data_IF_915258525339
#
_entry.id   IF_915258525339
#
_cell.length_a   1.000
_cell.length_b   1.000
_cell.length_c   1.000
_cell.angle_alpha   90.00
_cell.angle_beta   90.00
_cell.angle_gamma   90.00
#
_symmetry.space_group_name_H-M   'P 1'
#
loop_
_entity.id
_entity.type
_entity.pdbx_description
1 polymer ?
#
# COMPACT_ATOMS: atom_id res chain seq x y z
N UNK A 1 -39.50 -12.99 75.72
CA UNK A 1 -39.02 -12.97 74.14
C UNK A 1 -38.57 -13.95 73.08
N UNK A 2 -39.61 -14.89 72.76
CA UNK A 2 -38.99 -16.17 72.70
C UNK A 2 -39.14 -16.06 71.08
N UNK A 3 -39.21 -15.16 70.17
CA UNK A 3 -39.56 -15.06 68.43
C UNK A 3 -38.53 -15.08 67.86
N UNK A 4 -37.09 -14.88 68.40
CA UNK A 4 -36.04 -14.45 67.48
C UNK A 4 -35.16 -15.84 67.23
N UNK A 5 -35.54 -16.98 67.91
CA UNK A 5 -34.73 -18.13 68.03
C UNK A 5 -35.62 -19.37 66.78
N UNK A 6 -36.68 -19.07 66.79
CA UNK A 6 -38.00 -19.79 65.99
C UNK A 6 -36.83 -19.27 64.33
N UNK A 7 -37.02 -17.76 64.67
CA UNK A 7 -37.12 -17.24 63.26
C UNK A 7 -35.28 -17.63 62.55
N UNK A 8 -34.15 -17.89 63.02
CA UNK A 8 -33.24 -18.07 63.16
C UNK A 8 -33.10 -20.04 63.17
N UNK A 9 -33.94 -20.62 63.32
CA UNK A 9 -33.56 -22.04 63.10
C UNK A 9 -34.69 -22.36 62.08
N UNK A 10 -35.43 -21.76 61.96
CA UNK A 10 -35.93 -22.10 60.07
C UNK A 10 -34.97 -21.07 59.29
N UNK A 11 -34.22 -20.57 59.18
CA UNK A 11 -33.47 -19.81 58.47
C UNK A 11 -32.44 -20.57 57.95
N UNK A 12 -31.75 -21.57 59.26
CA UNK A 12 -30.57 -22.43 58.78
C UNK A 12 -31.05 -23.75 58.25
N UNK A 13 -32.39 -23.89 58.38
CA UNK A 13 -33.01 -25.07 57.76
C UNK A 13 -33.44 -25.00 56.20
N UNK A 14 -33.63 -23.24 56.19
CA UNK A 14 -33.75 -23.30 54.62
C UNK A 14 -32.40 -23.05 53.87
N UNK A 15 -31.47 -22.82 54.84
CA UNK A 15 -30.03 -22.34 53.83
C UNK A 15 -29.41 -23.89 53.90
N UNK A 16 -30.24 -24.69 54.77
CA UNK A 16 -29.35 -26.22 54.52
C UNK A 16 -30.08 -27.07 53.57
N UNK A 17 -31.48 -26.89 53.44
CA UNK A 17 -32.51 -27.12 51.86
C UNK A 17 -31.58 -26.68 50.77
N UNK A 18 -31.50 -25.15 50.62
CA UNK A 18 -30.68 -24.27 49.30
C UNK A 18 -29.42 -25.29 49.26
N UNK A 19 -28.18 -25.10 50.47
CA UNK A 19 -26.96 -25.69 50.19
C UNK A 19 -27.80 -27.17 49.59
N UNK A 20 -28.24 -28.29 49.90
CA UNK A 20 -28.30 -29.28 49.09
C UNK A 20 -28.99 -29.52 48.19
N UNK A 21 -29.61 -28.77 47.84
CA UNK A 21 -30.38 -28.49 46.14
C UNK A 21 -29.35 -27.83 45.49
N UNK A 22 -28.08 -26.66 45.61
CA UNK A 22 -27.51 -26.57 45.17
C UNK A 22 -26.08 -27.61 44.52
N UNK A 23 -26.28 -28.46 45.86
CA UNK A 23 -25.02 -29.83 45.57
C UNK A 23 -26.28 -30.93 44.64
N UNK A 24 -27.17 -30.88 45.04
CA UNK A 24 -28.21 -31.89 43.81
C UNK A 24 -27.71 -31.61 42.45
N UNK A 25 -27.96 -29.78 42.26
CA UNK A 25 -28.48 -29.45 41.23
C UNK A 25 -26.75 -29.58 40.34
N UNK A 26 -25.71 -29.47 41.18
CA UNK A 26 -24.37 -29.69 40.70
C UNK A 26 -23.63 -30.83 40.31
N UNK A 27 -23.96 -31.87 41.48
CA UNK A 27 -23.90 -33.40 40.98
C UNK A 27 -24.72 -33.74 39.56
N UNK A 28 -26.24 -33.12 39.33
CA UNK A 28 -27.05 -33.60 37.92
C UNK A 28 -26.08 -33.01 37.07
N UNK A 29 -25.95 -31.53 37.12
CA UNK A 29 -24.97 -31.21 35.76
C UNK A 29 -23.27 -31.87 36.04
N UNK A 30 -22.89 -32.05 36.86
CA UNK A 30 -21.48 -33.03 36.45
C UNK A 30 -21.85 -34.45 36.22
N UNK A 31 -22.76 -35.07 36.38
CA UNK A 31 -23.70 -36.32 35.79
C UNK A 31 -24.12 -36.49 34.08
N UNK A 32 -24.58 -35.46 33.93
CA UNK A 32 -25.00 -35.05 32.23
C UNK A 32 -23.48 -34.45 31.62
N UNK A 33 -22.49 -33.45 32.00
CA UNK A 33 -21.26 -33.47 31.57
C UNK A 33 -20.52 -34.53 30.92
N UNK A 34 -20.51 -35.55 32.08
CA UNK A 34 -19.46 -36.72 32.18
C UNK A 34 -20.10 -37.77 31.34
N UNK A 35 -21.25 -37.82 31.43
CA UNK A 35 -22.23 -38.65 30.21
C UNK A 35 -22.09 -38.35 29.02
N UNK A 36 -21.85 -36.54 28.83
CA UNK A 36 -21.90 -36.06 27.43
C UNK A 36 -20.36 -36.55 26.87
N UNK A 37 -19.31 -36.50 27.96
CA UNK A 37 -17.90 -36.95 27.27
C UNK A 37 -17.95 -38.15 27.07
N UNK A 38 -18.59 -38.72 27.89
CA UNK A 38 -18.30 -40.12 27.92
C UNK A 38 -18.70 -40.99 26.22
N UNK A 39 -20.03 -40.14 25.83
CA UNK A 39 -20.04 -40.64 24.37
C UNK A 39 -19.47 -40.03 23.46
N UNK A 40 -18.96 -38.90 23.46
CA UNK A 40 -18.04 -37.94 22.85
C UNK A 40 -16.58 -38.81 22.50
N UNK A 41 -16.18 -39.56 23.87
CA UNK A 41 -15.56 -39.92 24.07
C UNK A 41 -15.49 -41.64 23.21
N UNK A 42 -16.40 -42.47 23.16
CA UNK A 42 -16.71 -43.43 22.71
C UNK A 42 -16.70 -43.76 20.75
N UNK A 43 -17.19 -42.19 20.53
CA UNK A 43 -16.72 -42.16 18.70
C UNK A 43 -15.13 -41.30 18.43
N UNK A 44 -14.34 -41.10 20.08
CA UNK A 44 -13.08 -40.50 19.28
C UNK A 44 -12.22 -41.68 18.48
N UNK A 45 -12.54 -43.15 18.65
CA UNK A 45 -11.50 -44.04 17.79
C UNK A 45 -11.87 -43.96 16.44
N UNK A 46 -12.53 -43.11 16.27
CA UNK A 46 -13.21 -43.19 14.60
C UNK A 46 -12.84 -41.65 14.12
N UNK A 47 -12.90 -40.55 15.03
CA UNK A 47 -12.11 -39.62 15.04
C UNK A 47 -10.91 -39.53 14.41
N UNK A 48 -10.14 -39.69 15.26
CA UNK A 48 -8.32 -40.22 15.36
C UNK A 48 -8.55 -40.70 13.67
N UNK A 49 -8.97 -41.56 13.18
CA UNK A 49 -9.07 -42.37 12.06
C UNK A 49 -9.35 -41.11 10.85
N UNK A 50 -10.29 -40.06 11.03
CA UNK A 50 -10.44 -39.43 10.17
C UNK A 50 -9.85 -38.28 10.05
N UNK A 51 -9.19 -37.82 10.91
CA UNK A 51 -8.23 -36.48 11.78
C UNK A 51 -6.81 -37.44 10.66
N UNK A 52 -6.30 -38.55 11.14
CA UNK A 52 -5.19 -38.90 10.22
C UNK A 52 -5.67 -38.73 8.51
N UNK A 53 -6.52 -39.82 8.46
CA UNK A 53 -6.99 -39.43 6.67
C UNK A 53 -6.81 -38.25 6.19
N UNK A 54 -7.45 -37.05 6.71
CA UNK A 54 -7.50 -35.94 6.32
C UNK A 54 -5.73 -34.78 6.32
N UNK A 55 -5.24 -35.54 7.52
CA UNK A 55 -3.98 -34.98 7.55
C UNK A 55 -2.82 -35.32 6.17
N UNK A 56 -3.24 -36.71 6.18
CA UNK A 56 -2.19 -37.53 4.96
C UNK A 56 -2.58 -36.61 3.60
N UNK A 57 -4.08 -36.51 3.64
CA UNK A 57 -4.79 -36.17 2.35
C UNK A 57 -3.51 -34.54 2.19
N UNK A 58 -3.90 -33.85 3.07
CA UNK A 58 -3.66 -32.25 3.20
C UNK A 58 -2.00 -32.59 3.03
N UNK A 59 -0.93 -33.24 3.33
CA UNK A 59 0.28 -33.67 3.56
C UNK A 59 0.53 -33.82 2.11
N UNK A 60 0.15 -35.03 1.62
CA UNK A 60 0.14 -35.30 0.27
C UNK A 60 -0.41 -33.99 -0.99
N UNK A 61 -1.20 -33.00 -0.60
CA UNK A 61 -1.99 -32.38 -1.77
C UNK A 61 -0.97 -30.86 -1.56
N UNK A 62 -0.50 -30.71 0.00
CA UNK A 62 1.31 -29.63 -0.42
C UNK A 62 2.22 -30.16 -0.92
N UNK A 63 2.56 -31.64 -0.83
CA UNK A 63 3.77 -31.87 -1.52
C UNK A 63 3.49 -32.07 -2.90
N UNK A 64 2.31 -32.21 -3.51
CA UNK A 64 2.47 -32.25 -5.12
C UNK A 64 2.38 -31.15 -5.33
N UNK A 65 1.41 -30.00 -4.53
CA UNK A 65 1.84 -28.54 -5.08
C UNK A 65 3.14 -27.82 -4.73
N UNK A 66 3.93 -28.62 -4.12
CA UNK A 66 5.52 -28.06 -3.78
C UNK A 66 6.28 -28.78 -5.01
N UNK A 67 5.90 -29.90 -5.27
CA UNK A 67 7.18 -30.51 -6.14
C UNK A 67 6.19 -30.33 -7.77
N UNK A 68 5.10 -30.32 -7.95
CA UNK A 68 4.47 -29.78 -9.12
C UNK A 68 3.88 -28.77 -9.53
N UNK A 69 3.40 -27.77 -8.58
CA UNK A 69 2.66 -26.12 -8.41
C UNK A 69 3.93 -25.48 -8.51
N UNK A 70 4.57 -25.72 -9.52
CA UNK A 70 5.50 -24.00 -9.62
C UNK A 70 4.97 -22.90 -9.90
N UNK A 71 5.74 -21.64 -9.40
CA UNK A 71 5.60 -20.38 -9.21
C UNK A 71 5.09 -19.88 -10.78
N UNK A 72 4.49 -20.74 -11.77
CA UNK A 72 4.46 -21.05 -13.58
C UNK A 72 3.39 -20.02 -13.89
N UNK A 73 2.14 -20.38 -12.51
CA UNK A 73 0.89 -19.66 -12.81
C UNK A 73 0.72 -18.29 -12.26
N UNK A 74 1.02 -17.89 -11.81
CA UNK A 74 1.40 -16.21 -10.59
C UNK A 74 2.27 -15.22 -11.72
N UNK A 75 3.76 -15.88 -12.45
CA UNK A 75 4.57 -15.24 -13.25
C UNK A 75 4.30 -14.82 -14.40
N UNK A 76 3.10 -15.81 -15.27
CA UNK A 76 3.16 -16.36 -16.56
C UNK A 76 2.24 -15.30 -17.23
N UNK A 77 2.47 -13.89 -17.05
CA UNK A 77 1.68 -12.84 -17.74
C UNK A 77 2.49 -12.61 -18.25
N UNK A 78 2.28 -13.08 -20.07
CA UNK A 78 2.81 -12.90 -20.99
C UNK A 78 3.07 -11.38 -21.23
N UNK A 79 3.75 -10.34 -20.78
CA UNK A 79 4.21 -8.72 -20.76
C UNK A 79 4.74 -8.71 -21.94
N UNK A 80 5.15 -9.47 -22.47
CA UNK A 80 5.48 -9.10 -23.93
C UNK A 80 4.24 -8.78 -24.73
N UNK A 81 3.17 -10.03 -24.72
CA UNK A 81 2.03 -10.03 -25.45
C UNK A 81 1.09 -8.59 -25.05
N UNK A 82 0.86 -8.21 -23.38
CA UNK A 82 0.11 -7.15 -22.82
C UNK A 82 0.86 -5.85 -23.89
N UNK A 83 2.18 -5.91 -23.53
CA UNK A 83 2.72 -4.54 -23.81
C UNK A 83 2.48 -4.19 -25.49
N UNK A 84 2.52 -5.01 -26.02
CA UNK A 84 2.09 -5.09 -27.51
C UNK A 84 0.93 -4.53 -27.78
N UNK A 85 -0.13 -5.48 -27.23
CA UNK A 85 -1.71 -4.86 -27.15
C UNK A 85 -1.85 -3.28 -27.31
N UNK A 86 -1.48 -3.17 -25.69
CA UNK A 86 -1.16 -1.67 -25.14
C UNK A 86 -1.08 -0.52 -26.14
N UNK A 87 0.58 -0.85 -26.68
CA UNK A 87 1.08 0.12 -27.34
C UNK A 87 -0.14 -0.15 -28.93
N UNK A 88 -0.50 -0.66 -29.36
CA UNK A 88 -1.52 -0.54 -30.49
C UNK A 88 -2.91 0.13 -29.74
N UNK A 89 -3.37 0.27 -28.75
CA UNK A 89 -4.52 0.93 -28.25
C UNK A 89 -3.88 1.97 -27.99
N UNK A 90 -3.06 2.58 -27.88
CA UNK A 90 -2.42 3.66 -27.47
C UNK A 90 -2.10 4.36 -28.58
N UNK A 91 -1.02 3.93 -29.49
CA UNK A 91 -0.93 4.17 -30.58
C UNK A 91 -2.56 4.71 -31.79
N UNK A 92 -3.22 3.88 -31.85
CA UNK A 92 -5.01 4.53 -32.04
C UNK A 92 -5.61 5.40 -31.78
N UNK A 93 -5.21 5.86 -30.02
CA UNK A 93 -6.33 6.33 -29.45
C UNK A 93 -5.42 8.10 -29.60
N UNK A 94 -3.68 7.99 -30.22
CA UNK A 94 -2.77 9.17 -30.39
C UNK A 94 -3.48 9.36 -31.36
N UNK A 95 -4.01 8.62 -32.78
CA UNK A 95 -4.23 8.80 -33.79
C UNK A 95 -5.19 9.51 -33.85
N UNK A 96 -6.22 9.19 -33.53
CA UNK A 96 -7.96 9.45 -33.08
C UNK A 96 -7.26 11.16 -32.78
N UNK A 97 -6.72 11.17 -31.50
CA UNK A 97 -6.19 12.39 -30.81
C UNK A 97 -6.10 13.58 -32.05
N UNK A 98 -4.94 13.08 -32.42
CA UNK A 98 -4.15 13.89 -33.38
C UNK A 98 -5.27 14.56 -34.68
N UNK A 99 -6.00 13.06 -35.00
CA UNK A 99 -7.06 13.82 -36.08
C UNK A 99 -8.10 14.68 -35.68
N UNK A 100 -8.44 14.42 -34.26
CA UNK A 100 -9.20 15.48 -33.81
C UNK A 100 -8.78 17.24 -33.58
N UNK A 101 -7.46 16.90 -32.83
CA UNK A 101 -6.82 18.31 -32.79
C UNK A 101 -6.61 18.95 -34.53
N UNK A 102 -6.12 18.07 -35.68
CA UNK A 102 -6.31 18.63 -36.88
C UNK A 102 -7.50 19.36 -37.46
N UNK A 103 -8.84 18.68 -36.83
CA UNK A 103 -10.28 18.92 -37.09
C UNK A 103 -10.01 20.43 -36.39
N UNK A 104 -9.99 20.82 -35.13
CA UNK A 104 -10.47 21.51 -34.17
C UNK A 104 -9.21 22.51 -34.66
N UNK A 105 -8.38 22.72 -35.59
CA UNK A 105 -7.23 23.67 -35.98
C UNK A 105 -7.62 25.06 -36.09
N UNK A 106 -8.85 25.61 -36.09
CA UNK A 106 -9.42 26.95 -36.19
C UNK A 106 -9.80 27.68 -35.15
N UNK A 107 -9.11 27.70 -33.59
CA UNK A 107 -8.75 27.94 -32.46
C UNK A 107 -7.36 28.57 -32.71
N UNK A 108 -7.15 29.44 -32.40
CA UNK A 108 -6.00 31.16 -32.81
C UNK A 108 -4.52 30.16 -31.40
N UNK A 109 -3.67 29.39 -31.58
CA UNK A 109 -2.56 28.89 -31.50
C UNK A 109 -2.01 30.72 -31.62
N UNK A 110 -2.18 31.35 -30.27
CA UNK A 110 -1.54 32.29 -30.08
C UNK A 110 0.43 31.66 -30.27
N UNK A 111 0.78 31.65 -30.69
CA UNK A 111 2.37 31.32 -31.00
C UNK A 111 2.80 32.17 -29.96
N UNK A 112 2.75 31.99 -28.62
CA UNK A 112 3.58 32.11 -27.58
C UNK A 112 5.25 32.01 -27.93
N UNK A 113 5.92 32.58 -28.21
CA UNK A 113 6.99 32.84 -28.76
C UNK A 113 7.99 32.53 -27.35
N UNK A 114 8.18 30.71 -27.60
CA UNK A 114 8.69 30.22 -26.01
C UNK A 114 9.95 31.06 -25.82
N UNK A 115 10.89 31.52 -26.84
CA UNK A 115 12.22 31.63 -26.70
C UNK A 115 12.09 33.29 -25.80
N UNK A 116 11.14 34.21 -26.47
CA UNK A 116 10.94 35.73 -25.51
C UNK A 116 10.78 35.42 -24.40
N UNK A 117 9.38 34.38 -23.79
CA UNK A 117 9.26 34.50 -22.93
C UNK A 117 10.39 34.14 -22.01
N UNK A 118 10.91 33.06 -22.27
CA UNK A 118 12.19 32.23 -21.60
C UNK A 118 13.66 33.46 -21.73
N UNK A 119 13.73 34.75 -22.34
CA UNK A 119 14.39 35.19 -22.27
C UNK A 119 13.95 36.35 -21.19
N UNK A 120 12.76 36.61 -20.81
CA UNK A 120 12.30 37.52 -20.26
C UNK A 120 12.71 36.98 -18.83
N UNK A 121 12.20 35.84 -18.47
CA UNK A 121 12.39 35.13 -17.50
C UNK A 121 13.59 35.26 -16.98
N UNK A 122 14.50 34.47 -17.75
CA UNK A 122 15.77 34.65 -17.92
C UNK A 122 16.83 35.98 -17.56
N UNK A 123 16.17 37.43 -17.58
CA UNK A 123 16.36 38.28 -17.41
C UNK A 123 15.70 38.91 -16.14
N UNK A 124 14.71 38.55 -15.90
CA UNK A 124 13.83 38.95 -14.50
C UNK A 124 14.41 37.87 -13.43
N UNK A 125 14.70 36.62 -13.29
CA UNK A 125 15.61 35.31 -12.61
C UNK A 125 16.97 35.93 -11.94
N UNK A 126 17.80 36.69 -13.45
CA UNK A 126 19.19 37.22 -13.05
C UNK A 126 19.72 37.84 -11.56
N UNK A 127 20.32 36.98 -11.37
CA UNK A 127 21.32 37.05 -9.47
C UNK A 127 19.95 36.15 -8.80
N UNK A 128 18.62 36.24 -8.62
CA UNK A 128 18.02 35.59 -7.94
C UNK A 128 18.15 33.77 -7.39
N UNK A 129 18.12 33.32 -6.10
CA UNK A 129 17.69 32.40 -6.05
C UNK A 129 17.05 31.53 -6.42
N UNK A 130 17.40 30.27 -6.82
CA UNK A 130 16.00 29.87 -7.45
C UNK A 130 15.97 27.76 -7.06
N UNK A 131 14.77 27.43 -6.02
CA UNK A 131 15.16 26.59 -5.13
C UNK A 131 14.77 25.06 -6.81
N UNK A 132 15.20 23.83 -6.24
CA UNK A 132 14.95 22.70 -6.92
C UNK A 132 14.82 21.84 -6.03
N UNK A 133 13.70 20.76 -6.40
CA UNK A 133 13.53 19.66 -5.75
C UNK A 133 14.09 18.38 -6.05
N UNK A 134 15.31 17.84 -6.10
CA UNK A 134 16.02 16.61 -6.77
C UNK A 134 15.74 15.54 -5.89
N UNK A 135 14.93 14.20 -6.52
CA UNK A 135 14.38 13.27 -6.40
C UNK A 135 15.72 11.48 -6.53
N UNK A 136 16.62 12.19 -7.52
CA UNK A 136 17.62 11.32 -7.65
C UNK A 136 18.50 11.62 -8.72
N UNK A 137 19.66 10.45 -9.06
CA UNK A 137 20.62 11.01 -10.24
C UNK A 137 21.25 9.41 -10.75
N UNK A 138 20.00 9.21 -12.26
CA UNK A 138 20.30 7.56 -12.27
C UNK A 138 21.39 7.56 -13.38
N UNK A 139 21.87 6.68 -13.75
CA UNK A 139 23.35 6.62 -14.82
C UNK A 139 22.86 5.94 -15.96
N UNK A 140 21.46 5.41 -16.11
CA UNK A 140 20.68 5.48 -17.21
C UNK A 140 19.28 5.19 -17.32
N UNK A 141 19.43 5.93 -18.59
CA UNK A 141 17.77 6.10 -18.93
C UNK A 141 16.57 5.07 -19.14
N UNK A 142 17.21 3.77 -18.57
CA UNK A 142 16.23 2.80 -18.37
C UNK A 142 14.75 2.33 -18.21
N UNK A 143 14.34 4.25 -16.83
CA UNK A 143 13.15 4.39 -16.60
C UNK A 143 12.93 5.64 -16.52
N UNK A 144 12.66 6.60 -17.46
CA UNK A 144 11.84 7.80 -16.80
C UNK A 144 10.82 7.48 -15.70
N UNK A 145 11.17 7.72 -14.43
CA UNK A 145 10.45 7.69 -13.55
C UNK A 145 9.29 8.88 -13.32
N UNK A 146 9.42 9.41 -14.45
CA UNK A 146 8.61 10.58 -14.59
C UNK A 146 8.37 10.61 -15.57
N UNK A 147 7.15 10.59 -15.95
CA UNK A 147 6.43 11.23 -17.42
C UNK A 147 6.84 12.97 -17.83
N UNK A 148 7.77 13.26 -18.49
CA UNK A 148 7.58 14.68 -18.40
C UNK A 148 6.96 15.81 -18.90
N UNK A 149 5.85 14.76 -19.14
CA UNK A 149 5.02 15.74 -20.03
C UNK A 149 3.44 15.49 -18.34
N UNK A 150 3.86 15.17 -17.29
CA UNK A 150 3.55 15.20 -16.25
C UNK A 150 3.56 15.99 -15.28
N UNK A 151 5.05 15.64 -15.30
CA UNK A 151 5.32 16.51 -14.21
C UNK A 151 7.00 17.55 -14.68
N UNK A 152 6.64 18.68 -14.48
CA UNK A 152 7.97 19.52 -15.07
C UNK A 152 9.58 19.14 -14.11
N UNK A 153 9.94 18.58 -14.94
CA UNK A 153 11.10 17.49 -14.35
C UNK A 153 11.73 18.10 -15.19
N UNK A 154 12.71 18.45 -15.08
CA UNK A 154 14.16 19.15 -15.71
C UNK A 154 15.47 17.86 -15.71
N UNK A 155 15.33 17.16 -16.74
CA UNK A 155 16.35 15.95 -17.14
C UNK A 155 17.93 16.89 -17.33
N UNK A 156 18.12 17.35 -16.78
CA UNK A 156 20.18 17.66 -16.76
C UNK A 156 20.67 16.12 -17.25
N UNK A 157 21.27 16.31 -18.65
CA UNK A 157 22.74 15.25 -19.13
C UNK A 157 23.56 15.87 -18.39
N UNK A 158 24.09 15.72 -17.49
CA UNK A 158 25.89 16.07 -17.02
C UNK A 158 26.77 14.22 -16.41
N UNK A 159 27.27 14.25 -17.89
CA UNK A 159 28.73 13.64 -17.63
C UNK A 159 28.09 12.26 -17.54
N UNK A 160 27.33 11.54 -17.95
CA UNK A 160 26.58 10.40 -18.92
C UNK A 160 25.58 10.56 -17.40
N UNK A 161 24.86 11.25 -16.37
CA UNK A 161 24.05 10.51 -15.58
C UNK A 161 22.60 11.79 -15.51
N UNK A 162 21.57 11.29 -15.38
CA UNK A 162 20.28 11.79 -15.20
C UNK A 162 20.03 12.49 -13.89
N UNK A 163 19.98 13.65 -14.42
CA UNK A 163 19.40 14.19 -12.91
C UNK A 163 18.21 14.45 -12.65
N UNK A 164 17.49 14.61 -11.64
CA UNK A 164 15.76 14.02 -11.75
C UNK A 164 15.38 15.57 -10.53
N UNK A 165 15.25 16.40 -10.76
CA UNK A 165 14.40 17.80 -10.09
C UNK A 165 13.52 18.08 -10.67
N UNK A 166 12.71 18.67 -9.85
CA UNK A 166 10.93 18.73 -9.78
C UNK A 166 10.70 20.15 -9.18
N UNK A 167 9.59 21.05 -9.86
CA UNK A 167 9.61 22.03 -9.69
C UNK A 167 10.77 23.04 -9.56
N UNK A 168 10.34 24.50 -9.39
CA UNK A 168 11.35 25.82 -9.54
C UNK A 168 10.37 26.89 -8.72
N UNK A 169 10.96 27.13 -7.56
CA UNK A 169 10.60 27.99 -6.72
C UNK A 169 11.55 28.80 -6.24
N UNK A 170 11.08 30.85 -5.78
CA UNK A 170 11.82 31.39 -5.52
C UNK A 170 12.00 31.51 -3.63
N UNK A 171 11.36 30.55 -3.29
CA UNK A 171 11.71 30.45 -1.34
C UNK A 171 12.11 29.42 -1.60
N UNK A 172 12.50 29.16 -0.09
CA UNK A 172 13.06 27.57 0.47
C UNK A 172 11.46 27.43 1.26
N UNK A 173 11.02 27.61 1.60
CA UNK A 173 9.50 27.08 2.00
C UNK A 173 8.76 26.68 1.41
N UNK A 174 8.47 27.25 0.38
CA UNK A 174 7.51 26.49 -1.02
C UNK A 174 8.43 24.80 -1.36
N UNK A 175 10.05 24.88 -2.13
CA UNK A 175 10.69 23.91 -2.19
C UNK A 175 10.34 22.63 -0.77
N UNK A 176 10.76 23.23 0.80
CA UNK A 176 10.07 22.37 1.76
C UNK A 176 9.12 22.01 1.78
N UNK A 177 7.71 22.48 1.64
CA UNK A 177 6.55 21.91 1.05
C UNK A 177 6.22 20.84 0.12
N UNK A 178 7.14 20.90 -0.98
CA UNK A 178 6.93 19.83 -2.01
C UNK A 178 7.76 18.78 -1.68
N UNK A 179 9.30 19.06 -1.27
CA UNK A 179 9.61 18.31 -0.68
C UNK A 179 9.36 17.32 0.25
N UNK A 180 8.81 17.98 1.20
CA UNK A 180 7.67 17.02 2.30
C UNK A 180 6.78 16.02 1.49
N UNK A 181 6.26 16.43 0.63
CA UNK A 181 4.86 15.82 -0.26
C UNK A 181 5.43 14.80 -1.19
N UNK A 182 6.70 14.82 -1.80
CA UNK A 182 7.67 13.35 -2.02
C UNK A 182 8.56 12.54 -1.14
N UNK A 183 8.56 13.06 -0.06
CA UNK A 183 9.03 12.19 1.16
C UNK A 183 7.93 11.19 1.52
N UNK A 184 6.46 11.65 1.56
CA UNK A 184 5.16 11.12 1.69
C UNK A 184 5.08 10.03 0.60
N UNK A 185 5.43 10.27 -0.71
CA UNK A 185 5.19 9.83 -1.77
C UNK A 185 6.26 8.41 -1.76
N UNK A 186 7.04 8.39 -1.13
CA UNK A 186 8.10 7.51 -0.91
C UNK A 186 9.77 7.56 -1.73
N UNK A 187 9.77 9.00 -2.05
CA UNK A 187 11.30 9.67 -2.30
C UNK A 187 11.89 10.06 -1.27
N UNK A 188 12.01 9.29 -0.18
CA UNK A 188 13.03 9.65 1.09
C UNK A 188 14.11 10.66 0.70
N UNK A 189 14.68 10.64 -0.18
CA UNK A 189 15.93 10.59 -0.53
C UNK A 189 16.01 12.23 -1.07
N UNK A 190 14.95 12.98 -0.97
CA UNK A 190 14.71 14.46 -1.99
C UNK A 190 15.47 14.89 -0.95
N UNK A 191 16.34 15.92 -1.66
CA UNK A 191 16.91 17.22 -1.56
C UNK A 191 16.69 18.68 -2.35
N UNK A 192 16.55 19.33 -1.53
CA UNK A 192 16.59 20.87 -2.29
C UNK A 192 17.97 21.48 -2.41
N UNK A 193 17.90 21.64 -3.90
CA UNK A 193 19.16 22.39 -4.16
C UNK A 193 18.71 23.99 -5.09
N UNK A 194 19.67 25.16 -4.41
CA UNK A 194 19.62 26.14 -5.14
C UNK A 194 20.48 26.18 -6.05
N UNK A 195 20.37 27.22 -7.13
CA UNK A 195 20.89 27.88 -7.98
C UNK A 195 20.28 29.48 -8.36
N UNK A 196 22.07 30.02 -8.84
CA UNK A 196 22.08 31.29 -8.94
C UNK A 196 22.75 31.09 -10.70
N UNK A 197 21.61 31.82 -11.50
CA UNK A 197 22.02 32.04 -12.53
C UNK A 197 22.41 30.49 -13.29
N UNK A 198 22.09 29.63 -13.17
CA UNK A 198 22.31 27.96 -13.75
C UNK A 198 23.17 27.69 -12.87
N UNK A 199 24.09 28.01 -12.20
CA UNK A 199 24.78 27.39 -11.46
C UNK A 199 24.41 26.91 -9.82
N UNK A 200 24.81 26.08 -9.04
CA UNK A 200 24.48 24.99 -7.95
C UNK A 200 25.10 26.21 -6.73
N UNK A 201 24.37 26.53 -5.90
CA UNK A 201 25.38 27.17 -5.19
C UNK A 201 25.08 26.24 -4.07
N UNK A 202 24.34 25.61 -3.15
CA UNK A 202 23.98 24.81 -2.19
C UNK A 202 22.87 23.82 -1.76
N UNK A 203 23.01 22.81 -1.00
CA UNK A 203 22.01 22.10 -0.34
C UNK A 203 21.40 22.45 0.34
N UNK A 204 20.28 22.48 1.08
CA UNK A 204 19.29 22.33 1.97
C UNK A 204 18.92 21.05 2.37
N UNK A 205 18.64 21.38 3.55
CA UNK A 205 18.20 19.83 4.31
C UNK A 205 16.33 20.22 4.81
#
# INVERSE_FOLDING_TARGET
MPFIEEEKFKLIQEDLDNSKLQREEAENELASTQEEFSSFKKSSRSLSIFLGLLFGIASGAAYYFYAYGGNSAINNVDIEAVKKQEAYRVLDSISRANARAARNGDTETSTIDIEAATNEIAEGTRGETIYSVQIGVLSNNQYPLLSSEVIPSIVANTDGYFKYSLGLFLTLDEARELKKELVKLGFEDAFIASYINGERQQIHN
#
